data_IF_221403438640
#
_entry.id   IF_221403438640
#
_cell.length_a   1.000
_cell.length_b   1.000
_cell.length_c   1.000
_cell.angle_alpha   90.00
_cell.angle_beta   90.00
_cell.angle_gamma   90.00
#
_symmetry.space_group_name_H-M   'P 1'
#
loop_
_entity.id
_entity.type
_entity.pdbx_description
1 polymer ?
#
# COMPACT_ATOMS: atom_id res chain seq x y z
N UNK A 1 27.55 0.22 -8.64
CA UNK A 1 26.10 0.61 -8.30
C UNK A 1 26.74 0.96 -6.69
N UNK A 2 25.77 2.17 -6.24
CA UNK A 2 25.98 2.03 -4.73
C UNK A 2 25.02 1.49 -4.02
N UNK A 3 25.54 0.91 -3.22
CA UNK A 3 24.61 -0.12 -2.39
C UNK A 3 23.69 0.83 -1.41
N UNK A 4 22.51 0.53 -1.37
CA UNK A 4 21.27 0.92 -0.53
C UNK A 4 21.09 0.62 1.15
N UNK A 5 21.34 1.99 1.36
CA UNK A 5 21.10 2.53 3.08
C UNK A 5 19.42 2.51 3.51
N UNK A 6 19.37 1.71 4.42
CA UNK A 6 17.95 1.67 5.37
C UNK A 6 17.72 2.82 5.64
N UNK A 7 16.83 3.03 5.91
CA UNK A 7 16.00 4.81 6.80
C UNK A 7 16.10 4.68 8.12
N UNK A 8 17.07 5.89 8.52
CA UNK A 8 17.28 5.89 10.06
C UNK A 8 15.55 6.12 11.04
N UNK A 9 15.31 5.41 11.95
CA UNK A 9 13.82 5.90 12.70
C UNK A 9 13.97 7.48 13.01
N UNK A 10 14.81 8.25 13.56
CA UNK A 10 14.98 9.54 13.63
C UNK A 10 16.84 10.27 13.29
N UNK A 11 16.71 11.16 12.23
CA UNK A 11 18.01 12.03 12.17
C UNK A 11 17.62 13.39 12.75
N UNK A 12 18.14 14.16 13.86
CA UNK A 12 17.85 15.09 14.55
C UNK A 12 18.43 16.31 13.68
N UNK A 13 19.47 16.02 12.88
CA UNK A 13 20.32 17.06 12.27
C UNK A 13 20.16 16.90 10.65
N UNK A 14 18.90 16.41 10.13
CA UNK A 14 18.43 16.46 8.95
C UNK A 14 17.07 16.88 8.64
N UNK A 15 16.62 17.34 7.16
CA UNK A 15 15.84 18.22 7.35
C UNK A 15 14.42 17.52 7.46
N UNK A 16 13.35 17.99 7.71
CA UNK A 16 11.85 17.28 7.48
C UNK A 16 11.24 17.32 5.69
N UNK A 17 11.88 18.04 5.39
CA UNK A 17 11.45 17.72 3.96
C UNK A 17 12.78 16.61 3.05
N UNK A 18 12.42 15.56 2.30
CA UNK A 18 13.39 14.58 2.03
C UNK A 18 13.87 14.98 1.18
N UNK A 19 15.74 14.97 1.31
CA UNK A 19 16.76 15.16 0.16
C UNK A 19 16.86 13.76 -1.04
N UNK A 20 15.63 13.21 -1.12
CA UNK A 20 15.66 11.84 -2.24
C UNK A 20 15.18 10.98 -2.17
N UNK A 21 14.38 10.23 -2.60
CA UNK A 21 13.59 8.53 -2.75
C UNK A 21 14.65 7.74 -2.32
N UNK A 22 15.35 7.39 -2.61
CA UNK A 22 16.75 6.50 -3.06
C UNK A 22 17.86 7.31 -2.19
N UNK A 23 18.46 6.73 -0.44
CA UNK A 23 19.44 7.49 -0.09
C UNK A 23 19.44 8.84 -0.20
N UNK A 24 18.36 9.39 0.12
CA UNK A 24 18.64 10.77 0.78
C UNK A 24 18.24 10.66 2.16
N UNK A 25 17.89 12.24 2.72
CA UNK A 25 18.50 12.54 4.04
C UNK A 25 17.36 13.03 4.66
N UNK A 26 16.50 12.30 5.75
CA UNK A 26 15.50 12.90 6.12
C UNK A 26 15.07 13.08 7.58
N UNK A 27 14.71 13.84 8.56
CA UNK A 27 14.06 13.27 9.83
C UNK A 27 13.67 12.75 10.29
N UNK A 28 12.62 12.31 9.19
CA UNK A 28 11.73 11.15 9.41
C UNK A 28 10.32 11.77 10.09
N UNK A 29 10.54 13.25 10.45
CA UNK A 29 8.82 13.46 10.53
C UNK A 29 8.06 13.98 10.19
N UNK A 30 7.13 13.65 10.03
CA UNK A 30 6.14 13.97 8.58
C UNK A 30 5.79 15.42 9.20
N UNK A 31 6.09 16.37 8.13
CA UNK A 31 5.16 17.59 8.06
C UNK A 31 4.39 17.75 6.75
N UNK A 32 2.90 17.54 6.43
CA UNK A 32 2.28 17.66 5.18
C UNK A 32 2.60 18.84 4.94
N UNK A 33 2.77 19.99 5.27
CA UNK A 33 3.13 21.11 5.19
C UNK A 33 4.34 21.79 4.16
N UNK A 34 5.35 21.10 4.55
CA UNK A 34 6.77 20.92 4.31
C UNK A 34 7.35 19.62 3.81
N UNK A 35 6.64 18.93 2.60
CA UNK A 35 6.83 17.94 1.83
C UNK A 35 7.27 18.20 0.77
N UNK A 36 8.82 17.49 -0.03
CA UNK A 36 9.44 17.35 -1.10
C UNK A 36 8.56 17.26 -2.21
N UNK A 37 7.74 16.76 -2.12
CA UNK A 37 6.73 15.68 -3.07
C UNK A 37 5.21 16.60 -2.91
N UNK A 38 4.73 17.72 -3.85
CA UNK A 38 3.04 18.05 -3.32
C UNK A 38 1.56 17.53 -3.54
N UNK A 39 2.09 16.71 -4.56
CA UNK A 39 1.59 15.40 -4.74
C UNK A 39 1.06 14.34 -3.95
N UNK A 40 2.04 14.04 -3.05
CA UNK A 40 1.67 12.91 -2.17
C UNK A 40 0.62 13.51 -0.90
N UNK A 41 0.17 14.39 -0.75
CA UNK A 41 -1.17 14.74 0.03
C UNK A 41 -1.87 14.98 -0.28
N UNK A 42 -2.24 15.77 -1.90
CA UNK A 42 -3.80 15.05 -2.11
C UNK A 42 -3.95 13.34 -2.78
N UNK A 43 -2.89 12.76 -2.95
CA UNK A 43 -3.26 11.23 -3.12
C UNK A 43 -3.10 10.88 -1.98
N UNK A 44 -2.92 11.02 -0.52
CA UNK A 44 -2.95 10.62 0.99
C UNK A 44 -4.51 11.08 0.94
N UNK A 45 -5.25 12.01 0.73
CA UNK A 45 -6.86 12.31 0.86
C UNK A 45 -7.69 11.68 -0.04
N UNK A 46 -7.00 11.32 -1.41
CA UNK A 46 -7.93 10.92 -1.95
C UNK A 46 -8.17 9.19 -1.24
N UNK A 47 -7.05 8.52 -0.98
CA UNK A 47 -6.68 7.48 -0.59
C UNK A 47 -8.11 6.83 0.81
N UNK A 48 -7.62 8.10 1.72
CA UNK A 48 -8.27 8.59 2.80
C UNK A 48 -9.99 8.26 2.18
N UNK A 49 -10.34 9.35 1.02
CA UNK A 49 -11.36 9.35 0.80
C UNK A 49 -12.19 7.64 -0.11
N UNK A 50 -11.39 6.90 -0.63
CA UNK A 50 -11.66 5.75 -0.98
C UNK A 50 -11.83 4.92 0.14
N UNK A 51 -11.57 5.11 1.12
CA UNK A 51 -11.88 4.02 2.65
C UNK A 51 -13.09 2.98 2.41
N UNK A 52 -13.35 1.69 2.34
CA UNK A 52 -14.32 1.23 2.45
C UNK A 52 -14.14 -0.01 3.03
N UNK A 53 -15.08 -0.81 3.54
CA UNK A 53 -15.12 -2.30 4.63
C UNK A 53 -16.21 -2.88 3.61
N UNK A 54 -14.93 -4.08 3.82
CA UNK A 54 -16.02 -5.27 3.48
C UNK A 54 -17.27 -5.95 4.19
N UNK A 55 -17.34 -5.32 5.72
CA UNK A 55 -18.54 -5.42 5.95
C UNK A 55 -19.49 -4.96 5.66
N UNK A 56 -19.59 -3.87 4.81
CA UNK A 56 -20.74 -2.83 4.49
C UNK A 56 -21.31 -3.68 2.69
N UNK A 57 -20.55 -4.22 2.54
CA UNK A 57 -21.36 -5.11 1.38
C UNK A 57 -21.83 -6.60 1.43
N UNK A 58 -23.38 -6.97 1.28
CA UNK A 58 -24.17 -7.94 2.05
C UNK A 58 -23.93 -9.32 0.76
N UNK A 59 -23.46 -10.01 1.49
CA UNK A 59 -22.74 -11.28 0.38
C UNK A 59 -24.14 -12.44 0.42
N UNK A 60 -25.38 -12.57 0.83
CA UNK A 60 -26.41 -13.36 1.49
C UNK A 60 -26.76 -14.13 -0.33
N UNK A 61 -26.61 -13.08 -0.98
CA UNK A 61 -27.88 -13.36 -2.15
C UNK A 61 -26.66 -14.27 -3.07
N UNK A 62 -25.38 -14.00 -3.14
CA UNK A 62 -23.79 -14.61 -3.53
C UNK A 62 -23.51 -15.67 -3.30
N UNK A 63 -23.87 -16.50 -1.59
CA UNK A 63 -24.27 -17.77 -1.19
C UNK A 63 -25.13 -18.52 -2.04
N UNK A 64 -26.39 -17.58 -2.07
CA UNK A 64 -27.20 -18.61 -2.93
C UNK A 64 -27.14 -18.99 -4.44
N UNK A 65 -26.63 -17.75 -5.42
CA UNK A 65 -26.23 -18.09 -6.24
C UNK A 65 -24.94 -19.06 -7.05
N UNK A 66 -23.71 -19.22 -5.79
CA UNK A 66 -23.18 -19.81 -5.98
C UNK A 66 -22.80 -21.07 -6.57
N UNK A 67 -24.10 -21.54 -6.08
CA UNK A 67 -24.33 -23.34 -6.02
C UNK A 67 -25.47 -22.99 -6.86
N UNK A 68 -25.68 -22.34 -7.84
CA UNK A 68 -26.47 -22.64 -8.88
C UNK A 68 -25.76 -22.38 -10.25
N UNK A 69 -23.69 -22.12 -9.70
CA UNK A 69 -23.45 -21.89 -11.00
C UNK A 69 -22.90 -23.38 -11.45
N UNK A 70 -22.72 -23.60 -12.88
CA UNK A 70 -21.70 -24.57 -13.32
C UNK A 70 -20.89 -25.11 -12.84
N UNK A 71 -20.12 -26.29 -12.83
CA UNK A 71 -18.72 -26.68 -12.62
C UNK A 71 -17.97 -26.20 -12.88
N UNK A 72 -17.87 -25.56 -14.39
CA UNK A 72 -16.51 -24.53 -15.11
C UNK A 72 -16.69 -23.72 -14.64
N UNK A 73 -18.00 -22.66 -13.83
CA UNK A 73 -17.90 -21.23 -13.22
C UNK A 73 -17.15 -21.52 -11.99
N UNK A 74 -18.09 -22.34 -11.21
CA UNK A 74 -17.12 -22.28 -9.88
C UNK A 74 -16.10 -23.08 -9.83
N UNK A 75 -15.22 -23.39 -10.41
CA UNK A 75 -13.29 -23.46 -10.57
C UNK A 75 -13.04 -22.69 -11.18
N UNK A 76 -13.09 -21.82 -12.05
CA UNK A 76 -13.15 -20.24 -12.48
C UNK A 76 -12.82 -19.39 -11.49
N UNK A 77 -13.97 -19.19 -10.63
CA UNK A 77 -13.99 -18.27 -9.79
C UNK A 77 -13.36 -18.89 -8.98
N UNK A 78 -13.27 -19.98 -8.28
CA UNK A 78 -12.04 -20.43 -7.23
C UNK A 78 -10.48 -19.87 -7.40
N UNK A 79 -10.24 -20.37 -8.67
CA UNK A 79 -9.24 -20.00 -9.17
C UNK A 79 -8.79 -18.72 -9.64
N UNK A 80 -9.51 -17.59 -9.92
CA UNK A 80 -9.64 -16.46 -10.04
C UNK A 80 -9.23 -15.65 -8.37
N UNK A 81 -10.37 -15.81 -7.57
CA UNK A 81 -10.50 -15.66 -6.57
C UNK A 81 -9.07 -15.69 -5.31
N UNK A 82 -8.52 -17.17 -5.56
CA UNK A 82 -7.39 -17.52 -4.55
C UNK A 82 -6.48 -16.89 -5.26
N UNK A 83 -6.36 -16.74 -6.82
CA UNK A 83 -4.46 -16.14 -7.29
C UNK A 83 -4.52 -14.53 -6.55
N UNK A 84 -5.82 -13.85 -7.02
CA UNK A 84 -6.04 -12.35 -6.45
C UNK A 84 -6.01 -12.20 -4.62
N UNK A 85 -6.14 -13.34 -4.40
CA UNK A 85 -5.98 -13.42 -2.57
C UNK A 85 -4.73 -13.55 -2.76
N UNK A 86 -3.63 -14.50 -3.33
CA UNK A 86 -2.16 -14.32 -3.24
C UNK A 86 -1.69 -13.28 -3.75
N UNK A 87 -1.73 -12.57 -4.94
CA UNK A 87 -1.16 -11.52 -5.08
C UNK A 87 -1.26 -10.26 -4.23
N UNK A 88 -2.62 -10.24 -3.70
CA UNK A 88 -2.37 -9.10 -2.32
C UNK A 88 -1.71 -9.50 -1.39
N UNK A 89 -1.32 -10.69 -0.94
CA UNK A 89 -0.25 -11.39 0.19
C UNK A 89 0.74 -11.04 -0.44
N UNK A 90 1.33 -10.97 -1.46
CA UNK A 90 2.69 -10.92 -2.05
C UNK A 90 2.88 -9.67 -1.92
N UNK A 91 2.02 -8.71 -2.51
CA UNK A 91 1.75 -7.09 -2.41
C UNK A 91 2.31 -6.55 -1.01
N UNK A 92 1.56 -6.84 -0.24
CA UNK A 92 1.65 -6.45 1.26
C UNK A 92 2.83 -6.79 1.82
N UNK A 93 3.64 -7.68 1.73
CA UNK A 93 5.24 -7.89 1.86
C UNK A 93 6.49 -7.20 1.42
N UNK A 94 6.12 -7.11 0.16
CA UNK A 94 7.12 -6.09 -0.58
C UNK A 94 6.91 -4.61 -0.75
N UNK A 95 5.26 -4.31 -0.71
CA UNK A 95 5.12 -2.86 0.06
C UNK A 95 5.29 -2.61 1.23
N UNK A 96 5.34 -3.43 2.20
CA UNK A 96 5.63 -3.27 3.82
C UNK A 96 7.64 -2.57 3.77
N UNK A 97 8.12 -3.47 2.32
CA UNK A 97 9.99 -3.21 2.69
C UNK A 97 10.26 -2.40 2.27
N UNK A 98 9.34 -1.96 1.07
CA UNK A 98 10.25 -0.83 -0.12
C UNK A 98 10.59 0.49 0.82
N UNK A 99 9.62 0.89 1.79
CA UNK A 99 9.88 2.16 2.12
C UNK A 99 11.07 2.11 3.41
N UNK A 100 11.37 0.98 3.72
CA UNK A 100 12.46 0.66 4.82
C UNK A 100 13.63 1.42 4.22
N UNK A 101 14.05 1.29 3.08
CA UNK A 101 15.00 2.01 1.77
C UNK A 101 14.85 3.11 1.44
N UNK A 102 13.78 3.51 1.53
CA UNK A 102 13.14 5.25 0.83
C UNK A 102 13.16 6.09 2.09
N UNK A 103 14.05 7.16 2.58
CA UNK A 103 14.14 8.06 3.21
C UNK A 103 12.88 9.34 3.47
N UNK A 104 12.02 9.10 2.60
CA UNK A 104 10.57 9.81 2.67
C UNK A 104 9.72 9.29 3.39
N UNK A 105 9.14 10.12 4.45
CA UNK A 105 8.49 9.76 5.32
C UNK A 105 7.08 9.83 4.63
N UNK A 106 6.11 8.77 4.52
CA UNK A 106 4.99 8.19 3.78
C UNK A 106 3.93 9.44 4.56
#
# INVERSE_FOLDING_TARGET
MTQLKKRTLVDVEAPNASTGIINGRSSNILNWDDVRFPWAYPKYKRMLGNFWTPFEINMSKDIKQFSMLTEKEKDAFLKIIGLLALLDSIQTDYAAKLPIISPTPA
#
